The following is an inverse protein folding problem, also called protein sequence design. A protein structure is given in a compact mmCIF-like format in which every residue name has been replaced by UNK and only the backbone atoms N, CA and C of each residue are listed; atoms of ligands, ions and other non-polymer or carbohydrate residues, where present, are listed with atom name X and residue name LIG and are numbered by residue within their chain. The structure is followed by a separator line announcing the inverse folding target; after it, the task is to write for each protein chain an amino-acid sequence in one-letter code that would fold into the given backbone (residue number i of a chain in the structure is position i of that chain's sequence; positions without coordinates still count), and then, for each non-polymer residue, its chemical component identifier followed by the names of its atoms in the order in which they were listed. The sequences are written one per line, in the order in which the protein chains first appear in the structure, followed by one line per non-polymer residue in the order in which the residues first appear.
data_IF_313979847909
#
_entry.id   IF_313979847909
#
_cell.length_a   1.000
_cell.length_b   1.000
_cell.length_c   1.000
_cell.angle_alpha   90.00
_cell.angle_beta   90.00
_cell.angle_gamma   90.00
#
_symmetry.space_group_name_H-M   'P 1'
#
loop_
_entity.id
_entity.type
_entity.pdbx_description
1 polymer ?
#
# COMPACT_ATOMS: atom_id res chain seq x y z
N UNK A 1 -33.25 25.94 14.68
CA UNK A 1 -33.05 23.86 15.26
C UNK A 1 -31.79 24.16 15.38
N UNK A 2 -30.79 23.42 16.05
CA UNK A 2 -29.30 23.46 16.45
C UNK A 2 -28.32 23.35 15.28
N UNK A 3 -27.64 23.86 14.84
CA UNK A 3 -26.01 23.77 15.19
C UNK A 3 -25.25 22.97 15.99
N UNK A 4 -24.89 22.12 15.74
CA UNK A 4 -23.71 21.12 16.95
C UNK A 4 -22.53 21.48 15.52
N UNK A 5 -21.46 22.44 15.66
CA UNK A 5 -19.96 22.54 15.06
C UNK A 5 -19.87 21.81 16.69
N UNK A 6 -19.12 20.79 16.96
CA UNK A 6 -17.63 20.93 18.01
C UNK A 6 -17.20 18.98 18.61
N UNK A 7 -16.27 18.97 18.00
CA UNK A 7 -15.35 18.04 18.16
C UNK A 7 -13.65 17.77 17.71
N UNK A 8 -13.79 19.11 17.39
CA UNK A 8 -12.31 18.69 17.04
C UNK A 8 -11.00 19.02 17.88
N UNK A 9 -11.26 17.84 18.81
CA UNK A 9 -9.56 18.37 19.38
C UNK A 9 -8.62 17.19 18.86
N UNK A 10 -7.63 17.88 18.61
CA UNK A 10 -6.16 17.42 18.04
C UNK A 10 -6.21 16.27 18.91
N UNK A 11 -6.95 14.73 18.15
CA UNK A 11 -6.32 14.10 18.23
C UNK A 11 -5.34 13.64 17.46
N UNK A 12 -4.43 12.41 17.66
CA UNK A 12 -3.36 12.40 16.50
C UNK A 12 -3.58 12.41 15.35
N UNK A 13 -2.50 13.18 14.49
CA UNK A 13 -3.56 13.21 12.63
C UNK A 13 -4.39 12.31 12.66
N UNK A 14 -5.34 12.39 12.14
CA UNK A 14 -6.52 11.26 11.92
C UNK A 14 -6.14 10.14 10.75
N UNK A 15 -5.30 9.39 11.24
CA UNK A 15 -4.39 8.25 9.99
C UNK A 15 -6.06 7.35 9.70
N UNK A 16 -6.44 7.59 8.40
CA UNK A 16 -7.34 6.82 7.73
C UNK A 16 -6.77 5.74 6.51
N UNK A 17 -7.33 4.28 6.19
CA UNK A 17 -6.70 3.56 5.65
C UNK A 17 -7.69 3.55 4.26
N UNK A 18 -7.41 4.55 3.39
CA UNK A 18 -8.05 4.96 2.10
C UNK A 18 -7.61 4.00 1.02
N UNK A 19 -7.13 3.02 1.25
CA UNK A 19 -7.51 1.22 0.34
C UNK A 19 -6.37 0.17 0.50
N UNK A 20 -7.02 -1.06 0.08
CA UNK A 20 -5.74 -1.87 0.51
C UNK A 20 -5.89 -3.13 -0.78
N UNK A 21 -4.89 -3.47 -1.20
CA UNK A 21 -4.84 -4.33 -2.55
C UNK A 21 -3.66 -5.44 -1.63
N UNK A 22 -3.82 -6.55 -2.28
CA UNK A 22 -3.02 -7.74 -2.25
C UNK A 22 -2.50 -8.27 -3.10
N UNK A 23 -1.37 -9.27 -3.89
CA UNK A 23 -1.22 -9.97 -4.81
C UNK A 23 -1.55 -11.41 -4.42
N UNK A 24 -1.65 -12.21 -5.42
CA UNK A 24 -2.21 -13.93 -5.20
C UNK A 24 -0.88 -14.17 -4.11
N UNK A 25 -1.00 -15.05 -3.85
CA UNK A 25 -0.10 -15.82 -3.52
C UNK A 25 0.57 -16.86 -3.76
N UNK A 26 1.82 -17.14 -4.46
CA UNK A 26 2.59 -17.95 -5.95
C UNK A 26 2.93 -19.21 -4.37
N UNK A 27 2.63 -20.53 -5.03
CA UNK A 27 3.38 -21.84 -4.30
C UNK A 27 5.25 -21.39 -5.13
N UNK A 28 6.06 -22.22 -3.80
CA UNK A 28 7.50 -22.30 -4.14
C UNK A 28 7.55 -22.68 -5.64
N UNK A 29 8.68 -22.27 -6.33
CA UNK A 29 9.07 -22.40 -7.73
C UNK A 29 7.93 -22.38 -8.33
N UNK A 30 6.30 -21.26 -8.42
CA UNK A 30 5.49 -21.30 -8.82
C UNK A 30 5.67 -20.79 -10.23
N UNK A 31 4.12 -19.72 -10.82
CA UNK A 31 3.87 -19.28 -12.23
C UNK A 31 4.55 -17.78 -11.16
N UNK A 32 4.88 -17.55 -9.94
CA UNK A 32 5.37 -15.92 -9.79
C UNK A 32 6.65 -16.12 -9.47
N UNK A 33 7.65 -17.26 -9.86
CA UNK A 33 8.86 -17.38 -9.53
C UNK A 33 9.92 -16.56 -10.44
N UNK A 34 9.72 -16.42 -11.41
CA UNK A 34 10.59 -15.16 -12.08
C UNK A 34 10.06 -13.66 -11.88
N UNK A 35 9.25 -13.53 -10.88
CA UNK A 35 9.24 -12.04 -10.65
C UNK A 35 9.66 -11.43 -9.38
N UNK A 36 10.39 -10.13 -9.12
CA UNK A 36 11.21 -9.98 -8.17
C UNK A 36 9.88 -9.88 -7.01
N UNK A 37 10.36 -9.30 -5.80
CA UNK A 37 9.72 -8.92 -4.91
C UNK A 37 9.29 -7.76 -4.69
N UNK A 38 10.06 -6.84 -5.12
CA UNK A 38 9.81 -5.56 -5.27
C UNK A 38 8.64 -5.38 -6.99
N UNK A 39 8.77 -6.13 -8.13
CA UNK A 39 7.53 -6.17 -8.73
C UNK A 39 6.29 -6.69 -8.64
N UNK A 40 6.23 -7.53 -7.63
CA UNK A 40 4.63 -8.00 -6.88
C UNK A 40 4.36 -6.61 -5.90
N UNK A 41 5.54 -6.34 -5.22
CA UNK A 41 4.94 -5.23 -4.59
C UNK A 41 4.71 -4.04 -4.92
N UNK A 42 5.59 -3.33 -6.35
CA UNK A 42 4.71 -2.22 -6.87
C UNK A 42 3.26 -2.67 -7.59
N UNK A 43 3.17 -4.20 -7.83
CA UNK A 43 1.69 -4.40 -8.64
C UNK A 43 0.36 -3.93 -7.09
N UNK A 44 1.04 -4.58 -6.35
CA UNK A 44 -0.10 -4.26 -4.70
C UNK A 44 -0.01 -3.01 -5.14
N UNK A 45 0.61 -1.66 -4.27
CA UNK A 45 0.71 -0.33 -4.08
C UNK A 45 0.14 -0.13 -5.37
N UNK A 46 0.47 0.11 -6.56
CA UNK A 46 -0.66 0.57 -8.02
C UNK A 46 -2.28 0.05 -7.42
N UNK A 47 -2.54 -1.37 -7.32
CA UNK A 47 -3.61 -2.04 -7.33
C UNK A 47 -4.28 -0.63 -5.98
N UNK A 48 -3.49 -0.83 -5.52
CA UNK A 48 -4.33 0.19 -3.64
C UNK A 48 -4.41 1.65 -4.07
N UNK A 49 -3.59 2.39 -4.72
CA UNK A 49 -4.06 3.43 -5.06
C UNK A 49 -5.36 3.52 -6.45
N UNK A 50 -5.40 2.90 -7.36
CA UNK A 50 -6.45 2.89 -8.08
C UNK A 50 -7.54 2.70 -7.22
N UNK A 51 -7.71 1.56 -6.47
CA UNK A 51 -8.90 1.83 -5.24
C UNK A 51 -9.29 2.13 -5.13
N UNK A 52 -8.24 3.46 -4.03
CA UNK A 52 -8.64 4.27 -3.57
C UNK A 52 -8.66 5.72 -4.51
N UNK A 53 -8.31 5.94 -5.66
CA UNK A 53 -8.79 6.68 -6.62
C UNK A 53 -7.99 7.96 -6.28
N UNK A 54 -6.60 7.52 -6.03
CA UNK A 54 -5.60 8.68 -5.74
C UNK A 54 -4.88 8.57 -6.75
N UNK A 55 -4.13 9.82 -7.10
CA UNK A 55 -2.94 10.44 -8.12
C UNK A 55 -1.73 9.75 -7.47
N UNK A 56 -1.04 9.47 -8.08
CA UNK A 56 0.39 8.28 -7.18
C UNK A 56 1.35 9.28 -6.86
N UNK A 57 1.27 10.85 -7.54
CA UNK A 57 2.18 11.56 -7.30
C UNK A 57 1.82 12.36 -5.75
N UNK A 58 0.64 12.05 -5.41
CA UNK A 58 0.62 12.37 -3.87
C UNK A 58 1.26 11.76 -2.72
N UNK A 59 1.80 10.82 -2.89
CA UNK A 59 2.73 9.86 -2.26
C UNK A 59 3.90 10.55 -1.92
N UNK A 60 4.05 10.97 -1.06
CA UNK A 60 5.35 11.49 -0.38
C UNK A 60 6.31 9.94 0.14
N UNK A 61 6.01 9.02 0.21
CA UNK A 61 6.64 7.85 1.05
C UNK A 61 6.11 6.95 0.49
N UNK A 62 6.97 5.78 0.90
CA UNK A 62 6.33 4.17 0.51
C UNK A 62 7.39 3.48 1.36
N UNK A 63 6.54 2.78 2.72
CA UNK A 63 7.46 1.85 3.53
C UNK A 63 6.87 0.33 2.68
N UNK A 64 8.50 -0.25 2.68
CA UNK A 64 7.59 -1.40 2.05
C UNK A 64 8.90 -3.02 2.61
N UNK A 65 8.02 -3.52 3.46
CA UNK A 65 8.40 -4.76 4.24
C UNK A 65 8.71 -5.98 3.67
N UNK A 66 10.12 -6.71 3.16
CA UNK A 66 10.56 -7.53 2.87
C UNK A 66 12.42 -8.10 3.81
N UNK A 67 11.37 -9.63 3.72
CA UNK A 67 12.25 -10.36 4.74
C UNK A 67 13.62 -10.95 4.01
N UNK A 68 13.37 -11.32 3.31
CA UNK A 68 14.65 -11.87 2.17
C UNK A 68 14.79 -11.48 1.10
N UNK A 69 15.64 -10.81 1.04
CA UNK A 69 16.26 -9.58 -0.30
C UNK A 69 16.90 -10.64 -1.30
N UNK A 70 16.60 -11.89 -1.22
CA UNK A 70 17.53 -13.04 -2.21
C UNK A 70 16.91 -12.62 -3.53
N UNK A 71 17.90 -12.38 -4.92
CA UNK A 71 17.99 -12.24 -5.95
C UNK A 71 16.76 -11.51 -6.09
N UNK A 72 17.48 -9.76 -5.75
CA UNK A 72 16.82 -8.63 -5.81
C UNK A 72 17.11 -7.31 -6.53
N UNK A 73 18.10 -7.89 -7.65
CA UNK A 73 19.59 -7.61 -8.11
C UNK A 73 20.39 -6.74 -7.75
N UNK A 74 21.33 -7.51 -6.87
CA UNK A 74 22.79 -7.36 -6.77
C UNK A 74 23.26 -7.77 -7.99
#
# INVERSE_FOLDING_TARGET
MAPAAAADSIQPKNVCIVGVARTPMGGFLGSLSSLSATKLGSVAIESALKRANLDPSLVQEVFFGNVLSANLGQ
#
